data_IF_067581406601
#
_entry.id   IF_067581406601
#
_cell.length_a   1.000
_cell.length_b   1.000
_cell.length_c   1.000
_cell.angle_alpha   90.00
_cell.angle_beta   90.00
_cell.angle_gamma   90.00
#
_symmetry.space_group_name_H-M   'P 1'
#
loop_
_entity.id
_entity.type
_entity.pdbx_description
1 polymer ?
#
# COMPACT_ATOMS: atom_id res chain seq x y z
N UNK A 1 38.33 1.47 -21.96
CA UNK A 1 38.18 0.33 -21.19
C UNK A 1 36.17 0.69 -21.52
N UNK A 2 35.80 -0.93 -21.66
CA UNK A 2 34.13 -1.24 -21.49
C UNK A 2 33.61 -1.46 -19.82
N UNK A 3 32.77 -0.88 -19.75
CA UNK A 3 32.37 -1.44 -18.84
C UNK A 3 32.57 -2.60 -18.51
N UNK A 4 32.44 -2.98 -17.21
CA UNK A 4 32.30 -4.33 -16.69
C UNK A 4 30.62 -4.80 -16.96
N UNK A 5 30.25 -5.55 -17.62
CA UNK A 5 29.02 -6.12 -17.91
C UNK A 5 29.04 -6.59 -16.42
N UNK A 6 28.17 -6.26 -15.01
CA UNK A 6 27.74 -6.88 -14.52
C UNK A 6 27.36 -8.41 -14.39
N UNK A 7 27.58 -9.11 -13.19
CA UNK A 7 27.01 -10.29 -13.51
C UNK A 7 25.07 -10.65 -13.88
N UNK A 8 24.39 -10.22 -14.38
CA UNK A 8 23.25 -10.70 -14.90
C UNK A 8 22.94 -11.62 -13.81
N UNK A 9 22.04 -11.15 -12.56
CA UNK A 9 21.01 -12.33 -11.71
C UNK A 9 19.97 -12.53 -12.51
N UNK A 10 20.27 -13.81 -12.97
CA UNK A 10 18.36 -13.96 -13.02
C UNK A 10 17.57 -14.52 -11.73
N UNK A 11 16.62 -13.27 -11.14
CA UNK A 11 16.16 -13.27 -10.30
C UNK A 11 14.94 -14.94 -10.05
N UNK A 12 15.19 -15.29 -9.39
CA UNK A 12 13.83 -16.49 -9.05
C UNK A 12 12.53 -16.34 -8.13
N UNK A 13 12.56 -15.19 -7.72
CA UNK A 13 11.59 -14.53 -7.46
C UNK A 13 11.54 -13.21 -7.65
N UNK A 14 10.14 -12.60 -8.21
CA UNK A 14 10.05 -11.16 -8.05
C UNK A 14 8.90 -10.87 -7.08
N UNK A 15 9.31 -10.14 -6.05
CA UNK A 15 8.19 -9.51 -5.27
C UNK A 15 8.05 -8.08 -5.62
N UNK A 16 6.42 -7.85 -5.38
CA UNK A 16 5.80 -6.79 -6.10
C UNK A 16 5.28 -5.95 -4.73
N UNK A 17 5.10 -4.71 -4.86
CA UNK A 17 4.59 -4.01 -4.05
C UNK A 17 3.04 -3.53 -4.59
N UNK A 18 2.20 -3.18 -4.18
CA UNK A 18 0.75 -3.21 -4.02
C UNK A 18 -0.07 -1.53 -5.04
N UNK A 19 0.12 -0.89 -4.04
CA UNK A 19 0.11 1.01 -3.98
C UNK A 19 0.85 1.57 -4.59
N UNK A 20 0.10 2.21 -5.85
CA UNK A 20 1.38 2.82 -6.93
C UNK A 20 2.32 1.85 -7.96
N UNK A 21 1.74 0.76 -7.61
CA UNK A 21 2.54 -0.10 -8.58
C UNK A 21 2.10 -0.70 -9.44
N UNK A 22 1.01 -1.67 -8.79
CA UNK A 22 0.11 -2.85 -9.13
C UNK A 22 -1.11 -2.49 -8.99
N UNK A 23 -1.75 -1.53 -7.97
CA UNK A 23 -3.14 -0.78 -7.72
C UNK A 23 -3.08 0.44 -7.74
N UNK A 24 -4.27 1.15 -8.18
CA UNK A 24 -4.45 2.75 -8.33
C UNK A 24 -4.71 2.94 -6.62
N UNK A 25 -3.72 4.00 -6.60
CA UNK A 25 -3.65 4.50 -4.76
C UNK A 25 -4.04 5.54 -4.96
N UNK A 26 -5.21 6.16 -4.44
CA UNK A 26 -5.91 7.38 -4.79
C UNK A 26 -6.14 8.28 -3.37
N UNK A 27 -5.46 7.48 -2.64
CA UNK A 27 -5.27 8.49 -1.21
C UNK A 27 -4.93 9.99 -0.96
N UNK A 28 -3.77 10.21 -1.22
CA UNK A 28 -3.19 11.89 -1.42
C UNK A 28 -3.80 12.72 -2.33
N UNK A 29 -4.48 12.50 -3.23
CA UNK A 29 -5.78 13.07 -3.82
C UNK A 29 -7.03 13.32 -2.76
N UNK A 30 -7.86 12.18 -2.57
CA UNK A 30 -9.25 12.33 -2.06
C UNK A 30 -8.72 12.77 -0.51
N UNK A 31 -7.73 12.31 -0.08
CA UNK A 31 -7.12 13.36 1.39
C UNK A 31 -7.65 14.81 1.40
N UNK A 32 -6.76 15.15 0.22
CA UNK A 32 -6.15 16.91 0.03
C UNK A 32 -7.98 17.56 -0.29
N UNK A 33 -9.16 17.00 -0.74
CA UNK A 33 -10.33 17.37 -0.83
C UNK A 33 -11.06 17.35 0.47
N UNK A 34 -10.52 17.06 2.18
CA UNK A 34 -11.41 17.28 3.05
C UNK A 34 -10.57 17.86 3.87
N UNK A 35 -9.39 17.78 3.89
CA UNK A 35 -8.21 18.66 4.64
C UNK A 35 -8.94 20.52 5.23
N UNK A 36 -8.94 20.89 6.31
CA UNK A 36 -9.30 22.00 6.57
C UNK A 36 -7.60 23.09 6.03
N UNK A 37 -7.02 22.39 5.46
CA UNK A 37 -5.23 23.37 5.05
C UNK A 37 -4.62 23.31 3.50
N UNK A 38 -4.58 24.46 3.28
CA UNK A 38 -4.42 24.08 1.49
C UNK A 38 -3.11 22.77 1.66
N UNK A 39 -3.43 21.94 0.45
CA UNK A 39 -2.01 21.66 0.22
C UNK A 39 -2.07 20.07 -0.91
N UNK A 40 -0.84 20.14 -1.47
CA UNK A 40 -0.67 19.24 -2.75
C UNK A 40 -0.53 17.63 -2.31
N UNK A 41 -0.75 16.79 -3.60
CA UNK A 41 -0.90 15.12 -3.02
C UNK A 41 0.74 15.03 -2.48
N UNK A 42 1.75 15.67 -3.41
CA UNK A 42 3.17 15.14 -3.01
C UNK A 42 3.14 15.72 -1.32
N UNK A 43 2.74 16.59 -1.02
CA UNK A 43 2.76 17.42 0.37
C UNK A 43 2.20 16.05 1.75
N UNK A 44 1.14 15.97 0.99
CA UNK A 44 -0.56 15.14 1.71
C UNK A 44 0.99 13.45 1.47
N UNK A 45 1.52 13.25 0.67
CA UNK A 45 2.33 11.62 0.45
C UNK A 45 3.05 11.58 1.62
N UNK A 46 4.28 12.95 1.55
CA UNK A 46 5.50 12.99 2.68
C UNK A 46 5.31 13.07 3.66
N UNK A 47 4.16 13.73 4.20
CA UNK A 47 3.47 13.50 5.24
C UNK A 47 2.81 12.45 6.50
N UNK A 48 2.16 11.95 4.92
CA UNK A 48 1.71 10.38 5.29
C UNK A 48 2.67 9.36 5.83
N UNK A 49 3.59 9.34 4.93
CA UNK A 49 4.97 7.91 5.28
C UNK A 49 5.80 8.68 6.46
N UNK A 50 4.85 9.87 7.02
CA UNK A 50 6.22 10.14 8.69
C UNK A 50 4.92 10.52 9.98
N UNK A 51 3.58 10.00 9.32
CA UNK A 51 2.32 9.76 10.36
C UNK A 51 2.91 8.86 11.09
N UNK A 52 2.78 9.09 13.04
CA UNK A 52 3.25 7.50 13.56
C UNK A 52 2.10 7.13 13.94
N UNK A 53 0.83 8.08 13.78
CA UNK A 53 -0.27 6.79 13.56
C UNK A 53 -0.90 5.74 12.62
N UNK A 54 0.04 6.40 11.13
CA UNK A 54 -0.37 5.38 10.00
C UNK A 54 0.65 4.17 10.36
N UNK A 55 1.78 4.86 10.74
CA UNK A 55 2.75 3.61 10.74
C UNK A 55 2.39 2.69 11.84
N UNK A 56 1.87 3.26 12.95
CA UNK A 56 0.72 2.04 14.03
C UNK A 56 0.07 0.96 13.53
N UNK A 57 -1.16 1.97 12.47
CA UNK A 57 -2.24 1.05 12.29
C UNK A 57 -1.82 -0.16 10.71
N UNK A 58 -0.55 0.61 9.74
CA UNK A 58 -0.29 -0.51 9.45
C UNK A 58 0.38 -1.29 9.69
N UNK A 59 1.04 -1.37 10.45
CA UNK A 59 1.60 -2.52 11.58
C UNK A 59 0.37 -2.84 12.04
N UNK A 60 -0.52 -2.69 12.09
CA UNK A 60 -2.07 -4.11 12.88
C UNK A 60 -2.05 -3.33 14.21
N UNK A 61 -1.37 -2.41 14.83
CA UNK A 61 -1.50 -2.09 16.35
C UNK A 61 -2.47 -1.18 16.83
N UNK A 62 -3.31 -0.60 15.82
CA UNK A 62 -4.47 -0.07 16.17
C UNK A 62 -5.68 0.05 14.92
N UNK A 63 -6.53 -0.56 15.56
CA UNK A 63 -7.99 -0.39 15.06
C UNK A 63 -8.35 0.57 13.75
N UNK A 64 -9.30 -0.01 12.72
CA UNK A 64 -9.71 1.15 11.70
C UNK A 64 -10.22 2.33 13.06
N UNK A 65 -11.25 2.15 13.51
CA UNK A 65 -11.90 3.22 14.16
C UNK A 65 -10.77 4.32 15.35
N UNK A 66 -9.95 3.49 16.37
CA UNK A 66 -8.53 3.82 16.81
C UNK A 66 -7.74 5.12 15.91
N UNK A 67 -7.28 4.59 14.99
CA UNK A 67 -6.37 5.01 13.93
C UNK A 67 -7.32 6.33 13.69
N UNK A 68 -8.44 6.12 12.76
CA UNK A 68 -9.20 7.21 12.33
C UNK A 68 -9.40 7.99 13.17
N UNK A 69 -9.98 8.25 14.56
CA UNK A 69 -10.13 8.98 15.43
C UNK A 69 -8.69 10.33 16.06
N UNK A 70 -7.51 9.36 15.83
CA UNK A 70 -6.38 10.03 15.75
C UNK A 70 -5.79 10.74 14.75
N UNK A 71 -6.26 9.92 13.87
CA UNK A 71 -5.69 10.51 12.35
C UNK A 71 -6.58 12.10 11.66
N UNK A 72 -7.65 11.73 12.21
CA UNK A 72 -8.64 13.08 11.87
C UNK A 72 -8.29 14.17 12.56
N UNK A 73 -8.09 14.14 13.58
CA UNK A 73 -7.62 15.00 15.38
C UNK A 73 -6.37 15.61 14.14
N UNK A 74 -5.47 14.26 14.23
CA UNK A 74 -4.07 15.27 14.02
C UNK A 74 -3.83 15.77 12.46
N UNK A 75 -4.82 15.55 11.45
CA UNK A 75 -4.59 16.20 10.34
C UNK A 75 -5.59 17.33 9.64
N UNK A 76 -6.55 17.23 10.87
CA UNK A 76 -7.73 18.31 10.31
C UNK A 76 -8.13 18.06 9.40
N UNK A 77 -9.02 17.20 9.55
CA UNK A 77 -9.77 16.46 8.18
C UNK A 77 -11.07 16.90 8.75
N UNK A 78 -11.82 17.24 7.59
CA UNK A 78 -13.42 17.69 7.84
C UNK A 78 -14.25 16.37 7.01
N UNK A 79 -14.31 15.68 8.53
CA UNK A 79 -15.18 14.11 8.39
C UNK A 79 -15.17 13.35 9.45
N UNK A 80 -16.40 12.83 9.66
CA UNK A 80 -16.46 12.45 10.84
C UNK A 80 -15.62 10.66 10.96
N UNK A 81 -15.40 10.50 11.59
CA UNK A 81 -14.41 8.99 11.75
C UNK A 81 -15.43 8.11 10.90
N UNK A 82 -16.67 8.08 10.84
CA UNK A 82 -17.26 6.91 10.28
C UNK A 82 -17.10 7.25 8.36
N UNK A 83 -16.97 8.63 8.55
CA UNK A 83 -17.14 8.73 6.93
C UNK A 83 -15.87 9.08 6.06
N UNK A 84 -15.26 9.28 7.37
CA UNK A 84 -13.86 9.34 6.64
C UNK A 84 -13.34 7.70 6.48
N UNK A 85 -13.40 6.44 7.28
CA UNK A 85 -13.29 4.86 6.93
C UNK A 85 -13.75 4.57 6.15
N UNK A 86 -15.11 5.15 5.48
CA UNK A 86 -15.98 4.93 4.67
C UNK A 86 -15.12 4.89 3.24
N UNK A 87 -14.81 6.44 3.06
CA UNK A 87 -13.95 6.37 1.63
C UNK A 87 -12.66 6.51 1.75
N UNK A 88 -11.89 6.19 2.96
CA UNK A 88 -10.37 5.28 2.73
C UNK A 88 -10.51 4.02 2.37
N UNK A 89 -11.74 3.64 2.85
CA UNK A 89 -11.27 1.60 2.53
C UNK A 89 -11.61 1.99 0.52
N UNK A 90 -12.11 2.85 0.06
CA UNK A 90 -12.36 2.95 -1.30
C UNK A 90 -10.84 3.25 -1.98
N UNK A 91 -10.25 3.87 -1.14
CA UNK A 91 -8.74 4.45 -2.05
C UNK A 91 -7.61 3.68 -2.37
N UNK A 92 -7.46 2.12 -2.30
CA UNK A 92 -7.49 1.13 -3.03
C UNK A 92 -8.48 0.81 -4.18
N UNK A 93 -8.41 1.72 -5.27
CA UNK A 93 -9.16 1.76 -6.64
C UNK A 93 -9.24 0.50 -7.13
N UNK A 94 -8.69 0.10 -8.00
CA UNK A 94 -8.72 -0.22 -9.17
C UNK A 94 -7.07 -1.34 -9.35
N UNK A 95 -7.24 -2.80 -10.14
CA UNK A 95 -5.63 -3.16 -10.22
C UNK A 95 -5.40 -1.72 -11.69
N UNK A 96 -3.91 -1.85 -11.79
CA UNK A 96 -3.23 -0.81 -13.05
C UNK A 96 -3.59 -1.40 -14.35
N UNK A 97 -4.53 -0.78 -15.19
CA UNK A 97 -4.22 -1.21 -16.64
C UNK A 97 -2.87 -1.67 -17.04
N UNK A 98 -2.64 -3.20 -17.36
CA UNK A 98 -1.53 -3.80 -17.90
C UNK A 98 -1.36 -4.66 -16.65
N UNK A 99 -1.66 -4.48 -15.62
CA UNK A 99 -0.67 -4.93 -14.66
C UNK A 99 -1.05 -6.68 -14.35
N UNK A 100 -2.22 -7.10 -14.66
CA UNK A 100 -2.28 -8.65 -14.59
C UNK A 100 -1.61 -8.98 -16.08
N UNK A 101 -1.75 -8.74 -16.97
CA UNK A 101 -1.13 -9.20 -18.19
C UNK A 101 0.75 -9.23 -18.06
N UNK A 102 1.30 -8.55 -17.22
CA UNK A 102 2.44 -8.42 -17.04
C UNK A 102 2.77 -9.69 -15.93
N UNK A 103 1.97 -9.35 -15.51
CA UNK A 103 1.85 -10.64 -14.01
C UNK A 103 2.20 -12.23 -14.76
N UNK A 104 0.74 -11.86 -15.18
CA UNK A 104 0.41 -13.57 -16.51
C UNK A 104 1.91 -13.80 -17.23
N UNK A 105 2.05 -12.96 -17.89
CA UNK A 105 4.16 -12.86 -18.50
C UNK A 105 4.93 -13.37 -17.67
N UNK A 106 5.21 -12.89 -16.44
CA UNK A 106 6.18 -12.94 -15.87
C UNK A 106 6.25 -14.78 -14.95
N UNK A 107 4.65 -14.99 -14.50
CA UNK A 107 4.37 -16.32 -14.21
C UNK A 107 5.01 -17.80 -14.36
N UNK A 108 5.13 -17.38 -15.94
CA UNK A 108 5.74 -18.70 -16.41
C UNK A 108 7.14 -18.74 -16.34
N UNK A 109 8.27 -17.82 -15.91
CA UNK A 109 9.53 -17.51 -15.69
C UNK A 109 10.23 -17.92 -14.22
N UNK A 110 9.54 -17.17 -13.60
CA UNK A 110 9.44 -16.23 -12.04
C UNK A 110 8.33 -17.07 -11.19
N UNK A 111 8.55 -17.48 -9.82
CA UNK A 111 7.93 -17.11 -9.18
C UNK A 111 7.48 -15.86 -8.05
N UNK A 112 5.97 -15.59 -8.48
CA UNK A 112 6.10 -14.19 -8.02
C UNK A 112 5.31 -14.13 -6.60
N UNK A 113 5.51 -13.21 -5.62
CA UNK A 113 5.24 -12.94 -4.65
C UNK A 113 4.91 -11.14 -4.56
N UNK A 114 4.25 -10.81 -3.42
CA UNK A 114 3.54 -9.18 -3.03
C UNK A 114 4.12 -9.04 -1.57
N UNK A 115 4.75 -8.06 -1.19
CA UNK A 115 4.65 -6.97 -0.11
C UNK A 115 4.30 -6.12 0.14
N UNK A 116 3.75 -5.61 0.51
CA UNK A 116 3.13 -4.23 0.55
C UNK A 116 2.92 -3.47 2.53
N UNK A 117 3.06 -2.39 2.21
CA UNK A 117 3.03 -1.75 3.55
C UNK A 117 1.36 -0.99 3.16
N UNK A 118 0.69 -2.47 4.29
CA UNK A 118 -0.98 -1.96 4.29
C UNK A 118 -1.53 -2.29 5.75
N UNK A 119 -3.15 -1.76 4.95
CA UNK A 119 -4.13 -2.06 6.35
C UNK A 119 -5.33 -2.91 6.33
N UNK A 120 -5.83 -3.20 7.31
CA UNK A 120 -6.54 -4.78 6.74
C UNK A 120 -7.84 -3.74 5.68
N UNK A 121 -8.31 -2.70 6.38
CA UNK A 121 -9.33 -2.20 5.01
C UNK A 121 -8.74 -2.61 3.49
N UNK A 122 -7.88 -2.00 3.08
CA UNK A 122 -6.86 -2.16 2.12
C UNK A 122 -6.70 -3.29 1.31
N UNK A 123 -6.21 -3.83 2.50
CA UNK A 123 -5.93 -5.68 2.42
C UNK A 123 -7.16 -6.21 1.99
N UNK A 124 -8.21 -6.07 2.84
CA UNK A 124 -9.46 -6.98 2.25
C UNK A 124 -9.69 -6.88 1.34
N UNK A 125 -9.91 -5.46 0.51
CA UNK A 125 -10.04 -5.21 -0.52
C UNK A 125 -9.40 -5.49 -1.90
N UNK A 126 -8.53 -5.71 -1.77
CA UNK A 126 -7.24 -6.03 -2.59
C UNK A 126 -7.59 -7.46 -2.80
N UNK A 127 -7.52 -8.43 -1.44
CA UNK A 127 -8.20 -9.77 -1.84
C UNK A 127 -9.49 -10.34 -2.40
N UNK A 128 -10.54 -9.19 -1.93
CA UNK A 128 -11.98 -9.96 -1.89
C UNK A 128 -12.62 -9.33 -3.13
N UNK A 129 -11.85 -7.94 -3.26
CA UNK A 129 -12.80 -7.07 -4.85
C UNK A 129 -12.32 -7.43 -5.37
N UNK A 130 -10.58 -6.79 -5.51
CA UNK A 130 -9.55 -6.42 -6.55
C UNK A 130 -9.22 -7.99 -7.19
N UNK A 131 -9.37 -9.20 -6.04
CA UNK A 131 -8.54 -10.60 -6.44
C UNK A 131 -6.94 -10.47 -6.90
N UNK A 132 -5.95 -9.24 -6.64
CA UNK A 132 -4.98 -9.08 -7.03
C UNK A 132 -4.16 -10.49 -6.74
N UNK A 133 -4.41 -10.65 -4.99
CA UNK A 133 -3.31 -11.87 -4.68
C UNK A 133 -3.44 -13.17 -5.10
N UNK A 134 -4.53 -13.18 -5.93
CA UNK A 134 -4.74 -14.47 -6.48
C UNK A 134 -3.56 -14.77 -7.80
N UNK A 135 -2.85 -13.66 -8.13
CA UNK A 135 -1.92 -13.99 -9.04
C UNK A 135 -0.38 -14.06 -8.59
N UNK A 136 -0.56 -14.06 -7.06
CA UNK A 136 1.20 -14.15 -6.61
C UNK A 136 0.94 -16.21 -6.12
N UNK A 137 2.25 -16.37 -5.64
CA UNK A 137 2.05 -17.08 -5.01
C UNK A 137 2.28 -17.16 -3.57
N UNK A 138 2.92 -15.77 -2.86
CA UNK A 138 2.08 -15.84 -1.45
C UNK A 138 2.22 -14.33 -1.70
N UNK A 139 1.40 -13.48 -0.62
CA UNK A 139 1.20 -12.34 -0.50
C UNK A 139 1.48 -11.80 1.07
N UNK A 140 2.10 -10.85 1.36
CA UNK A 140 2.08 -10.36 2.30
C UNK A 140 1.80 -9.22 2.75
N UNK A 141 1.10 -8.82 4.16
CA UNK A 141 0.96 -7.19 4.70
C UNK A 141 1.71 -7.22 5.89
N UNK A 142 2.25 -5.82 5.83
CA UNK A 142 2.21 -5.24 7.21
C UNK A 142 1.76 -5.54 8.45
N UNK A 143 0.40 -5.33 8.18
CA UNK A 143 -0.27 -5.50 9.02
C UNK A 143 -0.70 -6.53 10.14
N UNK A 144 -0.06 -7.81 9.23
CA UNK A 144 -0.38 -9.13 9.53
C UNK A 144 1.31 -9.84 10.03
N UNK A 145 2.19 -8.55 10.08
CA UNK A 145 3.61 -9.21 10.57
C UNK A 145 3.99 -7.96 11.41
N UNK A 146 3.39 -7.24 11.75
CA UNK A 146 4.13 -6.40 12.46
C UNK A 146 5.02 -5.36 12.26
N UNK A 147 5.60 -5.17 10.90
CA UNK A 147 6.52 -4.61 10.62
C UNK A 147 6.03 -4.16 9.43
N UNK A 148 6.90 -2.83 8.74
CA UNK A 148 6.52 -2.25 7.24
C UNK A 148 7.77 -2.17 7.13
N UNK A 149 7.68 -2.00 5.43
CA UNK A 149 8.88 -1.49 4.33
C UNK A 149 9.95 -0.18 5.41
N UNK A 150 10.81 0.39 5.35
CA UNK A 150 11.69 -0.84 4.60
C UNK A 150 12.74 -1.67 6.18
N UNK A 151 11.82 -1.43 7.31
CA UNK A 151 12.50 -2.08 8.50
C UNK A 151 12.66 -3.68 7.55
N UNK A 152 14.45 -3.69 8.18
CA UNK A 152 14.68 -5.17 8.10
C UNK A 152 13.54 -6.48 8.16
N UNK A 153 13.07 -6.50 9.78
CA UNK A 153 12.11 -7.49 10.27
C UNK A 153 10.79 -7.58 8.99
N UNK A 154 10.63 -7.22 7.79
CA UNK A 154 9.39 -7.51 7.16
C UNK A 154 9.76 -8.42 6.25
N UNK A 155 11.49 -8.19 5.82
CA UNK A 155 11.93 -9.71 4.97
C UNK A 155 12.75 -10.72 4.91
N UNK A 156 12.35 -11.37 6.83
CA UNK A 156 13.13 -12.45 7.34
C UNK A 156 11.36 -12.90 7.35
#
# INVERSE_FOLDING_TARGET
>A
MPPRMGKVYDPELLLFDFGGVLVEFAGPKELGQHLRWPSTPEVILERWTRCPHTDEFERGRLSPAQWAERFIHDWDVDLTPKDFLAKFTTWSRRVLPGAKELLEQLRGRYRLAALSNSNELHWERNTNELRIIELFEFAISSHQVGSCKPHPDIYI
#
